data_IF_089045633644
#
_entry.id   IF_089045633644
#
_cell.length_a   1.000
_cell.length_b   1.000
_cell.length_c   1.000
_cell.angle_alpha   90.00
_cell.angle_beta   90.00
_cell.angle_gamma   90.00
#
_symmetry.space_group_name_H-M   'P 1'
#
loop_
_entity.id
_entity.type
_entity.pdbx_description
1 polymer ?
#
# COMPACT_ATOMS: atom_id res chain seq x y z
N UNK A 1 -13.09 0.12 14.84
CA UNK A 1 -12.70 1.12 13.15
C UNK A 1 -13.76 0.53 11.89
N UNK A 2 -13.40 -0.64 11.75
CA UNK A 2 -13.93 -1.49 10.87
C UNK A 2 -14.95 -1.36 10.43
N UNK A 3 -16.42 -1.42 11.29
CA UNK A 3 -17.53 -1.86 11.71
C UNK A 3 -18.61 -0.12 11.54
N UNK A 4 -17.49 0.92 11.37
CA UNK A 4 -18.40 2.06 11.59
C UNK A 4 -18.61 2.09 10.23
N UNK A 5 -19.79 2.69 9.94
CA UNK A 5 -20.32 3.79 8.56
C UNK A 5 -20.04 5.16 8.37
N UNK A 6 -20.14 5.70 9.57
CA UNK A 6 -19.64 7.28 9.29
C UNK A 6 -17.84 7.77 8.80
N UNK A 7 -18.50 8.01 8.17
CA UNK A 7 -17.69 8.80 7.61
C UNK A 7 -16.11 9.75 7.77
N UNK A 8 -17.21 10.64 9.07
CA UNK A 8 -16.12 11.39 9.89
C UNK A 8 -15.11 10.52 10.91
N UNK A 9 -15.58 9.68 10.87
CA UNK A 9 -14.65 8.80 11.88
C UNK A 9 -13.31 8.45 10.94
N UNK A 10 -13.55 7.73 9.35
CA UNK A 10 -12.85 7.85 9.03
C UNK A 10 -11.54 8.71 8.25
N UNK A 11 -12.11 9.85 7.99
CA UNK A 11 -11.57 10.91 7.70
C UNK A 11 -10.47 11.18 8.98
N UNK A 12 -11.06 11.39 10.25
CA UNK A 12 -10.80 12.09 11.10
C UNK A 12 -9.27 11.03 11.61
N UNK A 13 -9.33 9.80 11.35
CA UNK A 13 -8.70 8.73 11.38
C UNK A 13 -6.93 9.42 10.48
N UNK A 14 -7.98 9.04 9.02
CA UNK A 14 -6.62 9.28 8.24
C UNK A 14 -6.02 10.57 8.47
N UNK A 15 -6.52 11.50 8.91
CA UNK A 15 -6.23 13.12 9.28
C UNK A 15 -5.39 12.56 10.49
N UNK A 16 -5.48 11.31 11.82
CA UNK A 16 -3.86 10.84 12.41
C UNK A 16 -3.48 10.46 12.14
N UNK A 17 -2.90 10.33 10.54
CA UNK A 17 -1.75 9.54 10.27
C UNK A 17 -0.50 10.52 10.37
N UNK A 18 0.09 11.47 10.50
CA UNK A 18 0.87 11.98 10.89
C UNK A 18 1.61 11.61 12.26
N UNK A 19 0.45 11.85 13.21
CA UNK A 19 0.49 12.13 14.62
C UNK A 19 0.91 10.57 14.94
N UNK A 20 0.38 9.13 14.13
CA UNK A 20 0.52 7.69 14.88
C UNK A 20 1.72 7.14 13.82
N UNK A 21 2.56 8.40 13.04
CA UNK A 21 3.48 7.73 12.30
C UNK A 21 4.98 8.98 12.92
N UNK A 22 4.53 9.83 13.55
CA UNK A 22 5.38 10.82 14.82
C UNK A 22 5.63 9.50 16.00
N UNK A 23 4.32 8.82 16.74
CA UNK A 23 4.64 8.21 17.26
C UNK A 23 5.55 6.51 17.18
N UNK A 24 4.93 6.21 16.19
CA UNK A 24 5.96 4.95 15.71
C UNK A 24 7.45 5.50 15.69
N UNK A 25 7.72 6.40 15.39
CA UNK A 25 9.38 7.09 15.41
C UNK A 25 9.80 7.06 16.36
N UNK A 26 8.93 7.92 17.81
CA UNK A 26 9.56 8.45 19.00
C UNK A 26 10.15 6.98 19.73
N UNK A 27 9.16 5.51 19.19
CA UNK A 27 9.47 4.54 19.57
C UNK A 27 10.70 3.76 19.15
N UNK A 28 11.03 4.55 17.99
CA UNK A 28 12.94 4.17 17.09
C UNK A 28 13.64 5.28 17.90
N UNK A 29 14.85 4.28 18.29
CA UNK A 29 16.16 4.91 18.50
C UNK A 29 16.69 5.50 17.56
N UNK A 30 17.26 7.48 17.35
CA UNK A 30 17.71 8.07 17.09
C UNK A 30 17.78 8.24 15.78
N UNK A 31 18.88 7.92 15.02
CA UNK A 31 18.61 7.88 13.49
C UNK A 31 17.68 7.07 12.53
N UNK A 32 17.24 5.78 13.23
CA UNK A 32 16.27 5.03 12.73
C UNK A 32 14.87 5.93 13.18
N UNK A 33 14.48 6.55 13.59
CA UNK A 33 13.24 7.47 13.45
C UNK A 33 13.29 8.10 12.47
N UNK A 34 14.31 9.57 12.23
CA UNK A 34 14.21 10.11 11.00
C UNK A 34 14.30 9.78 9.96
N UNK A 35 15.16 8.41 9.54
CA UNK A 35 15.47 7.17 8.91
C UNK A 35 13.76 6.71 8.32
N UNK A 36 12.97 6.28 9.46
CA UNK A 36 11.43 5.88 8.86
C UNK A 36 10.40 6.97 8.65
N UNK A 37 10.70 8.06 8.84
CA UNK A 37 10.10 9.15 8.88
C UNK A 37 9.99 9.70 7.25
N UNK A 38 11.66 10.03 6.77
CA UNK A 38 12.00 9.63 5.66
C UNK A 38 11.19 8.86 4.70
N UNK A 39 11.48 7.42 4.99
CA UNK A 39 11.04 6.92 4.14
C UNK A 39 9.70 6.47 3.96
N UNK A 40 8.70 6.82 4.75
CA UNK A 40 7.36 6.55 4.50
C UNK A 40 6.64 7.54 3.82
N UNK A 41 7.61 8.96 4.26
CA UNK A 41 7.32 10.06 2.98
C UNK A 41 7.68 9.46 1.20
N UNK A 42 8.87 9.36 1.31
CA UNK A 42 9.09 8.71 0.02
C UNK A 42 8.02 7.75 -0.68
N UNK A 43 8.02 6.67 0.33
CA UNK A 43 7.26 5.78 -0.11
C UNK A 43 5.64 6.18 -0.61
N UNK A 44 4.91 6.70 0.40
CA UNK A 44 3.52 7.73 0.01
C UNK A 44 3.76 8.20 -0.65
N UNK A 45 4.44 9.21 -0.74
CA UNK A 45 4.11 10.90 -1.67
C UNK A 45 4.65 11.15 -2.89
N UNK A 46 6.07 10.52 -2.79
CA UNK A 46 7.55 10.29 -3.96
C UNK A 46 7.29 9.31 -4.99
N UNK A 47 7.34 7.86 -4.68
CA UNK A 47 7.52 6.81 -5.00
C UNK A 47 6.38 6.78 -6.18
N UNK A 48 4.64 6.81 -5.84
CA UNK A 48 4.09 6.51 -6.96
C UNK A 48 4.14 7.51 -7.89
N UNK A 49 4.61 8.32 -8.17
CA UNK A 49 4.74 9.62 -9.09
C UNK A 49 5.99 9.22 -9.65
N UNK A 50 6.97 8.85 -9.09
CA UNK A 50 8.48 8.02 -9.99
C UNK A 50 7.83 7.10 -11.03
N UNK A 51 6.64 6.18 -10.68
CA UNK A 51 6.47 4.97 -11.02
C UNK A 51 5.64 5.48 -12.22
N UNK A 52 4.63 6.33 -12.00
CA UNK A 52 4.20 6.79 -13.16
C UNK A 52 4.46 7.64 -13.89
N UNK A 53 5.82 8.51 -14.10
CA UNK A 53 6.61 9.52 -14.86
C UNK A 53 7.94 8.15 -15.82
N UNK A 54 7.69 6.79 -15.37
CA UNK A 54 8.30 5.87 -16.13
C UNK A 54 7.31 5.63 -17.06
N UNK A 55 6.33 5.53 -17.08
CA UNK A 55 5.14 5.11 -17.84
C UNK A 55 5.20 5.93 -19.51
N UNK A 56 5.53 5.23 -20.70
CA UNK A 56 5.41 5.85 -21.53
C UNK A 56 3.40 6.43 -21.50
N UNK A 57 3.30 7.39 -22.15
CA UNK A 57 2.12 8.10 -22.23
C UNK A 57 0.62 7.61 -22.55
N UNK A 58 1.19 6.38 -23.55
CA UNK A 58 0.35 5.40 -24.21
C UNK A 58 -0.49 4.19 -23.66
N UNK A 59 0.21 3.90 -22.54
CA UNK A 59 -0.33 2.91 -21.44
C UNK A 59 -1.05 2.55 -20.23
N UNK A 60 -2.23 2.67 -20.44
CA UNK A 60 -2.78 2.75 -19.41
C UNK A 60 -2.85 1.09 -18.06
N UNK A 61 -2.72 0.15 -18.99
CA UNK A 61 -2.48 -0.87 -18.41
C UNK A 61 -0.71 -0.76 -17.64
N UNK A 62 -0.13 0.17 -17.75
CA UNK A 62 1.28 0.07 -17.23
C UNK A 62 2.53 -0.55 -17.84
N UNK A 63 2.12 -0.67 -19.16
CA UNK A 63 3.27 -1.42 -20.10
C UNK A 63 4.76 -0.05 -19.93
N UNK A 64 5.70 -0.22 -19.03
CA UNK A 64 6.43 0.36 -19.16
C UNK A 64 7.34 0.91 -17.90
N UNK A 65 6.70 0.82 -16.83
CA UNK A 65 6.52 1.05 -15.41
C UNK A 65 7.36 0.15 -14.85
N UNK A 66 8.81 0.93 -14.14
CA UNK A 66 9.43 -0.61 -13.16
C UNK A 66 10.06 0.30 -12.30
N UNK A 67 10.60 -0.43 -11.34
CA UNK A 67 11.49 -0.09 -10.42
C UNK A 67 12.88 -0.41 -10.42
N UNK A 68 13.53 0.46 -9.61
CA UNK A 68 15.13 0.03 -9.99
C UNK A 68 15.50 -0.38 -8.72
N UNK A 69 16.99 -1.23 -8.58
CA UNK A 69 17.31 -1.79 -7.48
C UNK A 69 16.97 -0.60 -6.78
N UNK A 70 17.64 0.62 -6.55
CA UNK A 70 17.73 1.22 -5.39
C UNK A 70 16.25 1.30 -4.78
N UNK A 71 15.26 1.58 -4.87
CA UNK A 71 13.78 1.84 -5.09
C UNK A 71 13.21 0.33 -4.22
N UNK A 72 13.62 -0.93 -4.98
CA UNK A 72 13.11 -2.00 -4.03
C UNK A 72 14.03 -2.14 -2.88
N UNK A 73 15.02 -1.80 -2.64
CA UNK A 73 15.85 -1.92 -0.99
C UNK A 73 14.88 -0.70 -0.30
N UNK A 74 15.10 0.39 -0.93
CA UNK A 74 14.06 1.55 -0.10
C UNK A 74 12.73 0.66 0.53
N UNK A 75 11.75 -0.03 -0.51
CA UNK A 75 10.44 -0.41 0.13
C UNK A 75 10.83 -1.55 0.83
N UNK A 76 12.54 -2.44 1.05
CA UNK A 76 12.55 -2.95 1.58
C UNK A 76 13.00 -2.93 3.20
N UNK A 77 13.52 -1.67 3.37
CA UNK A 77 14.29 -0.77 4.69
C UNK A 77 13.18 -0.33 5.37
N UNK A 78 11.91 0.51 4.72
CA UNK A 78 10.94 1.54 4.82
C UNK A 78 10.07 0.07 5.44
N UNK A 79 9.42 -1.33 4.94
CA UNK A 79 8.80 -2.50 5.40
C UNK A 79 9.62 -2.67 6.63
N UNK A 80 10.78 -3.14 6.60
CA UNK A 80 11.21 -3.71 8.00
C UNK A 80 11.27 -2.61 8.99
N UNK A 81 11.31 -1.46 8.73
CA UNK A 81 11.78 -0.35 10.05
C UNK A 81 10.23 0.49 10.44
N UNK A 82 9.31 0.22 9.56
CA UNK A 82 7.85 0.10 9.89
C UNK A 82 6.80 -0.79 11.27
N UNK A 83 7.64 -2.26 10.38
CA UNK A 83 7.22 -3.15 11.11
C UNK A 83 8.45 -4.17 11.98
N UNK A 84 8.81 -5.20 11.97
CA UNK A 84 9.42 -6.23 12.53
C UNK A 84 10.75 -6.35 11.68
N UNK A 85 11.36 -5.75 12.29
CA UNK A 85 13.14 -5.57 11.73
C UNK A 85 13.45 -7.21 11.01
N UNK A 86 14.23 -7.36 10.20
CA UNK A 86 14.69 -8.58 9.85
C UNK A 86 15.90 -8.51 8.93
N UNK A 87 17.14 -8.16 8.83
CA UNK A 87 18.05 -7.85 8.29
C UNK A 87 18.28 -9.04 7.18
N UNK A 88 18.41 -10.08 7.26
CA UNK A 88 18.83 -10.95 5.90
C UNK A 88 17.93 -10.79 4.92
N UNK A 89 16.86 -10.32 4.85
CA UNK A 89 15.99 -9.85 4.46
C UNK A 89 16.31 -8.92 2.90
N UNK A 90 17.25 -7.84 3.70
CA UNK A 90 17.66 -6.21 3.25
C UNK A 90 18.95 -7.09 2.41
N UNK A 91 19.33 -7.85 2.91
CA UNK A 91 21.12 -8.26 2.14
C UNK A 91 20.56 -8.95 0.91
N UNK A 92 19.64 -9.89 0.89
CA UNK A 92 18.91 -10.53 -0.06
C UNK A 92 18.52 -9.38 -1.58
N UNK A 93 17.90 -8.82 -1.00
CA UNK A 93 16.75 -7.83 -2.06
C UNK A 93 18.41 -7.29 -2.55
N UNK A 94 18.97 -6.63 -2.05
CA UNK A 94 20.56 -6.36 -2.82
C UNK A 94 21.01 -6.90 -3.67
N UNK A 95 21.15 -8.08 -3.21
CA UNK A 95 21.88 -9.28 -4.69
C UNK A 95 21.47 -9.05 -5.59
N UNK A 96 19.87 -8.07 -5.63
CA UNK A 96 19.81 -8.53 -7.18
C UNK A 96 20.26 -8.29 -7.64
N UNK A 97 20.43 -7.51 -9.90
CA UNK A 97 21.06 -6.82 -10.11
C UNK A 97 19.91 -5.71 -10.85
N UNK A 98 20.49 -4.72 -11.23
CA UNK A 98 19.14 -3.69 -11.52
C UNK A 98 18.16 -3.90 -12.69
N UNK A 99 19.08 -4.64 -13.93
CA UNK A 99 18.28 -5.22 -15.42
C UNK A 99 17.32 -6.44 -14.84
N UNK A 100 17.72 -7.05 -13.30
CA UNK A 100 16.73 -7.87 -13.06
C UNK A 100 15.83 -7.36 -12.94
N UNK A 101 15.67 -6.42 -11.73
CA UNK A 101 14.75 -5.89 -11.10
C UNK A 101 13.29 -5.18 -12.11
N UNK A 102 14.46 -4.43 -12.74
CA UNK A 102 13.19 -3.46 -13.65
C UNK A 102 12.53 -4.38 -14.58
N UNK A 103 13.38 -5.75 -15.36
CA UNK A 103 12.50 -6.79 -16.53
C UNK A 103 11.29 -7.03 -15.22
N UNK A 104 11.44 -7.85 -13.91
CA UNK A 104 10.55 -8.48 -12.96
C UNK A 104 9.97 -7.55 -12.82
N UNK A 105 9.28 -6.28 -12.46
CA UNK A 105 8.74 -5.23 -12.10
C UNK A 105 7.84 -5.18 -13.28
N UNK A 106 8.43 -4.99 -14.46
CA UNK A 106 7.79 -4.46 -15.30
C UNK A 106 6.97 -5.76 -16.26
N UNK A 107 7.16 -6.35 -16.24
CA UNK A 107 6.29 -8.03 -16.09
C UNK A 107 5.20 -8.30 -15.66
N UNK A 108 5.86 -7.47 -14.09
CA UNK A 108 4.81 -8.11 -12.93
C UNK A 108 3.28 -6.86 -13.26
N UNK A 109 4.07 -5.29 -13.31
CA UNK A 109 3.08 -4.54 -13.42
C UNK A 109 2.31 -4.76 -14.91
N UNK A 110 2.56 -5.01 -15.82
CA UNK A 110 2.26 -5.23 -17.30
C UNK A 110 1.04 -6.42 -16.98
N UNK A 111 0.85 -7.61 -15.74
CA UNK A 111 -0.04 -8.63 -15.38
C UNK A 111 -0.98 -7.73 -14.51
N UNK A 112 -1.26 -6.60 -14.00
CA UNK A 112 -2.44 -5.77 -13.53
C UNK A 112 -3.47 -5.89 -14.12
N UNK A 113 -4.69 -5.93 -14.36
CA UNK A 113 -5.15 -5.56 -12.59
C UNK A 113 -5.07 -7.03 -12.06
N UNK A 114 -4.20 -8.44 -12.75
CA UNK A 114 -4.56 -9.93 -12.36
C UNK A 114 -3.40 -9.97 -10.87
N UNK A 115 -3.34 -9.49 -9.81
CA UNK A 115 -2.90 -9.47 -8.47
C UNK A 115 -1.99 -10.87 -8.37
N UNK A 116 -2.36 -12.05 -8.75
CA UNK A 116 -1.80 -13.05 -8.51
C UNK A 116 -1.12 -13.62 -9.69
N UNK A 117 -0.82 -13.60 -10.67
CA UNK A 117 -0.25 -13.24 -11.76
C UNK A 117 1.22 -12.32 -11.39
N UNK A 118 1.05 -11.01 -11.06
CA UNK A 118 1.63 -9.98 -10.71
C UNK A 118 2.76 -10.75 -9.71
N UNK A 119 1.96 -11.01 -8.40
CA UNK A 119 2.91 -11.65 -7.32
C UNK A 119 3.19 -12.99 -7.53
N UNK A 120 3.31 -13.40 -8.35
CA UNK A 120 3.82 -14.80 -9.13
C UNK A 120 5.21 -14.20 -10.24
N UNK A 121 5.23 -13.49 -10.25
CA UNK A 121 6.24 -12.55 -11.56
C UNK A 121 7.06 -11.85 -10.06
N UNK A 122 6.65 -11.33 -9.66
CA UNK A 122 7.23 -10.92 -8.35
C UNK A 122 8.24 -11.59 -7.55
N UNK A 123 8.00 -12.63 -7.39
CA UNK A 123 8.58 -14.11 -6.62
C UNK A 123 9.79 -14.11 -7.33
N UNK A 124 10.21 -14.38 -8.60
CA UNK A 124 11.68 -14.51 -9.20
C UNK A 124 12.87 -13.12 -8.31
N UNK A 125 12.52 -12.19 -7.59
CA UNK A 125 13.07 -11.25 -6.64
C UNK A 125 13.87 -11.77 -5.72
N UNK A 126 15.41 -12.29 -5.44
CA UNK A 126 15.85 -12.15 -3.77
C UNK A 126 15.37 -11.54 -3.15
N UNK A 127 15.19 -12.41 -2.19
CA UNK A 127 14.59 -12.02 -1.25
C UNK A 127 13.22 -10.80 -0.84
N UNK A 128 12.38 -11.08 -1.84
CA UNK A 128 10.50 -10.44 -2.25
C UNK A 128 9.99 -12.33 -2.55
N UNK A 129 10.55 -13.02 -3.13
CA UNK A 129 9.47 -14.28 -2.83
C UNK A 129 9.62 -15.26 -2.63
N UNK A 130 8.56 -15.78 -1.91
CA UNK A 130 8.39 -17.25 -0.13
C UNK A 130 10.17 -17.92 -0.86
N UNK A 131 10.57 -17.39 0.14
CA UNK A 131 11.98 -18.49 0.62
C UNK A 131 11.81 -19.58 0.63
N UNK A 132 12.53 -20.30 -0.79
CA UNK A 132 12.41 -21.75 -0.77
C UNK A 132 13.87 -22.36 -1.17
N UNK A 133 14.21 -22.64 0.58
CA UNK A 133 15.85 -23.19 0.29
C UNK A 133 16.14 -23.75 1.75
N UNK A 134 15.06 -24.15 3.01
CA UNK A 134 15.50 -24.26 4.14
C UNK A 134 14.49 -24.38 4.95
N UNK A 135 14.27 -25.33 5.07
CA UNK A 135 13.07 -26.10 6.78
C UNK A 135 12.55 -25.03 7.09
N UNK A 136 12.54 -23.87 7.18
CA UNK A 136 11.65 -23.08 8.22
C UNK A 136 10.93 -21.75 6.92
N UNK A 137 9.45 -22.07 6.93
CA UNK A 137 8.88 -21.03 5.80
C UNK A 137 8.87 -19.63 6.42
N UNK A 138 10.05 -18.36 5.41
CA UNK A 138 9.62 -17.24 5.59
C UNK A 138 8.67 -16.96 4.80
N UNK A 139 8.00 -16.50 5.50
CA UNK A 139 6.38 -16.26 5.26
C UNK A 139 6.63 -14.63 4.62
N UNK A 140 7.52 -14.22 4.98
CA UNK A 140 7.75 -12.79 4.89
C UNK A 140 7.97 -11.72 3.23
N UNK A 141 7.84 -12.45 2.42
CA UNK A 141 8.26 -12.42 1.36
C UNK A 141 6.78 -11.54 0.36
N UNK A 142 5.91 -12.20 0.90
CA UNK A 142 4.48 -11.82 0.65
C UNK A 142 4.26 -10.32 0.65
N UNK A 143 4.26 -9.76 1.78
CA UNK A 143 4.25 -8.63 2.22
C UNK A 143 4.91 -7.44 1.48
N UNK A 144 6.95 -7.71 0.81
CA UNK A 144 7.53 -7.26 0.42
C UNK A 144 6.85 -7.02 -1.28
N UNK A 145 6.29 -8.18 -1.93
CA UNK A 145 5.82 -8.33 -3.22
C UNK A 145 5.10 -7.39 -3.21
N UNK A 146 3.65 -6.99 -2.04
CA UNK A 146 2.58 -6.35 -2.10
C UNK A 146 2.90 -4.81 -2.08
N UNK A 147 3.57 -4.97 -1.18
CA UNK A 147 4.52 -3.28 -0.82
C UNK A 147 5.00 -2.77 -2.66
N UNK A 148 5.30 -3.63 -3.25
CA UNK A 148 5.97 -3.08 -4.65
C UNK A 148 4.54 -3.20 -5.27
N UNK A 149 3.67 -3.52 -5.44
CA UNK A 149 2.43 -4.06 -6.02
C UNK A 149 1.36 -2.69 -5.76
N UNK A 150 1.55 -2.45 -3.90
CA UNK A 150 1.00 -1.42 -3.45
C UNK A 150 1.61 -0.15 -3.49
N UNK A 151 2.99 0.41 -3.90
CA UNK A 151 3.37 1.34 -4.45
C UNK A 151 3.14 1.77 -6.00
N UNK A 152 2.98 0.23 -7.12
CA UNK A 152 2.26 0.91 -7.56
C UNK A 152 1.15 0.99 -8.48
N UNK A 153 -0.14 0.85 -7.69
CA UNK A 153 -1.39 1.08 -7.47
C UNK A 153 -2.10 1.43 -6.40
N UNK A 154 -2.90 2.16 -6.41
CA UNK A 154 -3.84 3.18 -5.19
C UNK A 154 -4.84 1.76 -4.84
N UNK A 155 -5.06 0.91 -6.34
CA UNK A 155 -5.76 -0.54 -5.73
C UNK A 155 -5.80 -1.54 -5.17
N UNK A 156 -4.56 -1.61 -4.42
CA UNK A 156 -3.76 -2.66 -4.03
C UNK A 156 -3.20 -1.98 -2.31
N UNK A 157 -4.09 -2.62 -1.25
CA UNK A 157 -3.54 -2.06 0.34
C UNK A 157 -2.61 -3.14 0.17
N UNK A 158 -1.55 -2.42 0.63
CA UNK A 158 -0.74 -2.62 1.60
C UNK A 158 -1.03 -3.85 2.64
N UNK A 159 -0.02 -4.95 3.25
CA UNK A 159 -0.95 -5.84 4.00
C UNK A 159 0.18 -6.05 5.44
N UNK A 160 -0.13 -4.97 6.42
CA UNK A 160 0.38 -4.62 7.01
C UNK A 160 0.13 -5.56 8.15
N UNK A 161 0.61 -5.65 9.50
CA UNK A 161 -0.32 -6.67 10.92
C UNK A 161 -1.20 -5.93 11.17
N UNK A 162 -0.63 -4.17 11.38
CA UNK A 162 -1.71 -3.20 11.84
C UNK A 162 -3.29 -3.33 11.29
N UNK A 163 -3.26 -3.36 10.14
CA UNK A 163 -4.44 -3.54 8.99
C UNK A 163 -5.20 -4.55 9.45
N UNK A 164 -4.15 -5.33 9.35
CA UNK A 164 -4.72 -6.86 9.29
C UNK A 164 -5.80 -7.34 10.32
N UNK A 165 -5.09 -6.77 11.90
CA UNK A 165 -5.93 -6.90 13.30
C UNK A 165 -6.80 -6.01 12.67
N UNK A 166 -6.88 -4.94 12.23
CA UNK A 166 -8.13 -4.23 12.40
C UNK A 166 -9.42 -4.94 11.30
N UNK A 167 -9.18 -5.42 10.63
CA UNK A 167 -10.25 -6.21 10.01
C UNK A 167 -11.16 -7.67 10.61
N UNK A 168 -12.30 -7.26 10.58
CA UNK A 168 -13.06 -8.61 11.58
C UNK A 168 -13.19 -9.72 10.34
N UNK A 169 -13.07 -11.27 11.48
CA UNK A 169 -13.41 -12.13 11.00
C UNK A 169 -12.51 -13.13 10.01
N UNK A 170 -11.04 -12.23 9.80
CA UNK A 170 -9.88 -12.72 9.43
C UNK A 170 -9.39 -13.97 9.92
N UNK A 171 -9.61 -13.99 11.11
CA UNK A 171 -8.98 -15.35 11.73
C UNK A 171 -7.69 -14.87 12.30
N UNK A 172 -6.63 -15.91 12.27
CA UNK A 172 -5.60 -15.57 12.63
C UNK A 172 -4.41 -15.64 11.69
N UNK A 173 -3.75 -14.35 11.90
CA UNK A 173 -2.86 -13.88 10.70
C UNK A 173 -2.00 -14.60 9.86
N UNK A 174 -2.42 -15.30 8.94
CA UNK A 174 -1.36 -15.38 8.30
C UNK A 174 -0.68 -14.34 7.10
N UNK A 175 0.77 -15.29 6.45
CA UNK A 175 1.09 -14.49 5.85
C UNK A 175 0.92 -15.86 4.13
N UNK A 176 -0.46 -15.75 3.97
CA UNK A 176 -0.08 -16.57 2.57
C UNK A 176 -1.28 -16.02 1.61
N UNK A 177 -0.91 -16.52 0.38
CA UNK A 177 -1.93 -15.59 -0.79
C UNK A 177 -2.95 -16.36 -0.52
N UNK A 178 -3.82 -16.92 -0.03
CA UNK A 178 -5.26 -16.90 0.24
C UNK A 178 -5.92 -15.88 1.25
N UNK A 179 -4.64 -16.38 2.44
CA UNK A 179 -5.30 -15.15 3.49
C UNK A 179 -5.10 -13.57 3.02
N UNK A 180 -3.85 -12.60 2.14
CA UNK A 180 -3.97 -11.85 1.31
C UNK A 180 -5.48 -11.47 0.26
N UNK A 181 -5.95 -12.81 -0.78
CA UNK A 181 -6.78 -12.08 -1.43
C UNK A 181 -7.76 -11.84 -0.31
N UNK A 182 -8.31 -12.95 0.19
CA UNK A 182 -9.62 -12.05 1.70
C UNK A 182 -9.74 -10.84 2.18
N UNK A 183 -8.35 -10.63 2.35
CA UNK A 183 -7.89 -9.39 2.86
C UNK A 183 -8.20 -8.52 2.15
N UNK A 184 -7.76 -8.07 0.55
CA UNK A 184 -7.97 -7.68 -0.26
C UNK A 184 -9.37 -7.37 -0.53
N UNK A 185 -10.25 -8.57 -0.48
CA UNK A 185 -11.49 -8.77 -0.63
C UNK A 185 -12.52 -7.34 0.22
N UNK A 186 -11.81 -7.98 1.96
CA UNK A 186 -12.86 -7.46 2.72
C UNK A 186 -12.32 -5.76 2.76
N UNK A 187 -11.14 -5.08 2.24
CA UNK A 187 -10.97 -3.60 2.03
C UNK A 187 -11.38 -3.16 0.61
N UNK A 188 -11.79 -4.14 -0.27
CA UNK A 188 -11.98 -3.40 -1.81
C UNK A 188 -13.54 -3.23 -1.52
N UNK A 189 -14.60 -4.07 -0.46
CA UNK A 189 -15.78 -4.38 -0.20
C UNK A 189 -16.04 -2.82 0.52
N UNK A 190 -14.90 -2.38 1.63
CA UNK A 190 -15.29 -1.61 2.81
C UNK A 190 -15.09 -0.49 1.53
N UNK A 191 -14.14 -0.19 0.99
CA UNK A 191 -13.73 0.92 -0.14
C UNK A 191 -14.86 1.60 -0.74
N UNK A 192 -15.68 0.53 -1.42
CA UNK A 192 -16.97 0.15 -2.65
C UNK A 192 -18.24 1.57 -1.59
N UNK A 193 -18.06 0.28 -0.13
CA UNK A 193 -19.35 1.02 1.07
C UNK A 193 -19.00 2.57 1.75
N UNK A 194 -17.77 2.76 1.78
CA UNK A 194 -17.62 4.35 1.87
C UNK A 194 -17.44 5.33 0.60
N UNK A 195 -17.20 4.74 -0.11
CA UNK A 195 -17.33 5.48 -1.42
C UNK A 195 -19.03 5.71 -2.04
N UNK A 196 -19.76 4.78 -1.42
CA UNK A 196 -21.45 4.68 -1.59
C UNK A 196 -21.89 6.04 -0.74
N UNK A 197 -21.57 5.84 0.45
CA UNK A 197 -21.52 6.99 1.61
C UNK A 197 -21.36 8.31 1.33
N UNK A 198 -20.19 8.50 0.38
CA UNK A 198 -19.54 9.87 -0.16
C UNK A 198 -20.26 9.99 -1.00
N UNK A 199 -20.95 9.58 -2.07
CA UNK A 199 -21.55 9.48 -3.20
C UNK A 199 -23.35 9.91 -2.42
N UNK A 200 -23.56 9.25 -1.29
CA UNK A 200 -24.86 9.47 -1.39
C UNK A 200 -25.16 10.59 -0.58
N UNK A 201 -23.81 11.38 0.01
CA UNK A 201 -23.73 12.75 0.78
C UNK A 201 -23.78 13.70 -0.71
N UNK A 202 -22.87 13.64 -1.57
CA UNK A 202 -22.75 14.61 -3.11
C UNK A 202 -23.50 13.90 -4.29
N UNK A 203 -25.11 14.80 -4.72
CA UNK A 203 -25.63 14.41 -5.80
C UNK A 203 -24.87 13.94 -7.30
N UNK A 204 -24.85 12.76 -7.61
CA UNK A 204 -24.77 12.07 -9.02
C UNK A 204 -24.10 12.73 -9.99
N UNK A 205 -23.28 11.67 -10.69
CA UNK A 205 -23.29 11.43 -12.23
C UNK A 205 -22.00 10.37 -12.60
N UNK A 206 -22.49 9.78 -13.40
CA UNK A 206 -22.06 8.55 -13.82
C UNK A 206 -20.52 8.45 -14.54
N UNK A 207 -19.78 7.16 -14.19
CA UNK A 207 -18.62 6.49 -15.65
C UNK A 207 -17.53 7.34 -16.09
N UNK A 208 -16.40 7.24 -15.32
CA UNK A 208 -14.92 6.95 -16.00
C UNK A 208 -14.15 6.79 -15.44
N UNK A 209 -13.07 6.20 -16.01
CA UNK A 209 -12.05 5.09 -15.01
C UNK A 209 -10.94 6.62 -14.43
N UNK A 210 -10.49 6.18 -13.58
CA UNK A 210 -9.89 7.63 -12.25
C UNK A 210 -8.38 7.41 -11.85
N UNK A 211 -7.71 8.48 -11.88
CA UNK A 211 -6.34 8.46 -11.31
C UNK A 211 -6.12 9.02 -9.68
N UNK A 212 -5.73 8.35 -8.77
CA UNK A 212 -6.37 9.04 -8.11
C UNK A 212 -4.77 8.92 -6.92
N UNK A 213 -4.44 10.23 -6.48
CA UNK A 213 -3.62 10.71 -5.72
C UNK A 213 -3.43 11.23 -4.59
N UNK A 214 -3.30 10.69 -3.16
CA UNK A 214 -4.03 10.95 -1.48
C UNK A 214 -5.41 11.36 -1.54
N UNK A 215 -6.41 10.49 -2.30
CA UNK A 215 -7.76 10.32 -2.36
C UNK A 215 -8.18 11.78 -3.40
N UNK A 216 -7.07 12.78 -3.63
CA UNK A 216 -7.78 13.65 -4.71
C UNK A 216 -7.11 13.54 -6.44
N UNK A 217 -8.50 13.56 -7.12
CA UNK A 217 -8.40 13.14 -8.58
C UNK A 217 -6.95 14.06 -9.25
N UNK A 218 -6.33 13.58 -9.89
CA UNK A 218 -5.47 14.34 -10.87
C UNK A 218 -5.72 13.92 -12.18
N UNK A 219 -5.59 15.43 -13.08
CA UNK A 219 -5.95 15.23 -14.50
C UNK A 219 -7.02 15.05 -15.43
N UNK A 220 -7.23 15.31 -16.50
CA UNK A 220 -8.20 15.69 -17.29
C UNK A 220 -7.99 15.58 -18.70
N UNK A 221 -8.71 14.45 -19.53
CA UNK A 221 -8.53 14.98 -20.68
C UNK A 221 -10.05 14.94 -21.48
N UNK A 222 -10.03 15.88 -22.30
CA UNK A 222 -11.22 17.03 -22.91
C UNK A 222 -12.54 16.43 -22.11
N UNK A 223 -13.47 17.46 -22.13
CA UNK A 223 -14.99 17.56 -22.11
C UNK A 223 -15.71 17.03 -21.09
N UNK A 224 -15.35 16.60 -19.98
CA UNK A 224 -15.97 15.64 -19.14
C UNK A 224 -15.85 16.48 -17.60
N UNK A 225 -17.23 16.62 -16.96
CA UNK A 225 -17.15 17.49 -15.45
C UNK A 225 -16.54 16.37 -14.65
N UNK A 226 -15.44 16.79 -14.14
CA UNK A 226 -14.48 16.57 -12.91
C UNK A 226 -15.33 15.87 -11.88
N UNK A 227 -15.24 14.16 -11.22
CA UNK A 227 -15.19 14.26 -9.81
C UNK A 227 -14.60 15.03 -9.15
N UNK A 228 -14.68 16.06 -8.24
CA UNK A 228 -14.18 16.87 -7.03
C UNK A 228 -14.30 16.58 -6.08
N UNK A 229 -14.71 15.01 -5.78
CA UNK A 229 -15.05 14.47 -4.05
C UNK A 229 -13.60 13.72 -3.86
N UNK A 230 -13.46 13.55 -2.64
CA UNK A 230 -12.64 12.22 -2.10
C UNK A 230 -13.16 11.08 -2.37
N UNK A 231 -12.22 10.38 -2.75
CA UNK A 231 -12.38 8.84 -3.45
C UNK A 231 -11.67 7.41 -2.32
N UNK A 232 -11.89 7.15 -1.36
CA UNK A 232 -11.40 6.18 -0.64
C UNK A 232 -11.18 5.03 -1.61
N UNK A 233 -9.82 4.97 -1.42
CA UNK A 233 -8.80 3.76 -2.12
C UNK A 233 -8.20 2.38 -1.42
N UNK A 234 -8.12 1.54 -2.08
CA UNK A 234 -7.64 0.19 -0.55
C UNK A 234 -6.64 0.58 -0.37
N UNK A 235 -4.91 1.34 -1.06
CA UNK A 235 -4.79 1.88 -0.43
C UNK A 235 -4.53 3.19 0.92
N UNK A 236 -5.51 3.89 0.99
CA UNK A 236 -5.96 5.01 1.92
C UNK A 236 -6.56 4.26 2.85
N UNK A 237 -7.51 3.63 2.61
CA UNK A 237 -7.80 2.69 3.66
C UNK A 237 -7.10 1.59 4.50
N UNK A 238 -6.13 0.40 3.93
CA UNK A 238 -5.32 0.55 4.25
C UNK A 238 -4.39 1.18 5.19
N UNK A 239 -3.98 2.42 4.85
CA UNK A 239 -2.99 3.65 6.17
C UNK A 239 -4.21 4.05 7.06
N UNK A 240 -5.45 4.37 6.42
CA UNK A 240 -6.58 4.22 8.21
C UNK A 240 -6.54 3.45 9.16
N UNK A 241 -6.64 1.89 8.90
CA UNK A 241 -6.47 1.01 9.32
C UNK A 241 -5.30 1.01 10.10
N UNK A 242 -4.02 1.24 9.37
CA UNK A 242 -2.95 1.12 10.04
C UNK A 242 -2.65 2.05 11.23
N UNK A 243 -3.47 3.17 11.02
CA UNK A 243 -3.64 4.85 11.86
C UNK A 243 -4.30 4.29 13.17
N UNK A 244 -5.54 3.53 13.31
CA UNK A 244 -5.80 3.20 14.25
C UNK A 244 -5.37 2.34 14.93
N UNK A 245 -5.01 1.47 14.63
CA UNK A 245 -4.29 0.18 15.26
C UNK A 245 -2.87 0.84 15.77
N UNK A 246 -2.18 1.98 15.38
CA UNK A 246 -0.97 2.60 15.91
C UNK A 246 -1.15 3.83 16.89
N UNK A 247 -2.36 4.70 16.46
CA UNK A 247 -3.06 5.54 17.67
C UNK A 247 -3.45 4.77 18.78
N UNK A 248 -3.84 3.52 18.66
CA UNK A 248 -4.84 2.82 19.73
C UNK A 248 -3.76 2.46 20.42
N UNK A 249 -2.66 1.65 20.01
CA UNK A 249 -1.06 0.92 20.70
C UNK A 249 -0.27 1.88 21.68
N UNK A 250 -0.37 3.45 21.12
CA UNK A 250 -0.04 4.22 21.82
C UNK A 250 -0.72 5.65 22.44
N UNK A 251 -1.67 4.81 22.61
CA UNK A 251 -3.12 6.41 23.16
C UNK A 251 -3.25 7.35 22.59
N UNK A 252 -3.09 7.63 21.41
CA UNK A 252 -3.08 8.68 20.59
C UNK A 252 -4.91 9.11 20.68
N UNK A 253 -5.44 10.54 21.03
CA UNK A 253 -6.91 10.29 20.57
C UNK A 253 -7.02 10.50 19.20
N UNK A 254 -7.79 10.09 18.77
CA UNK A 254 -8.70 10.54 17.34
C UNK A 254 -9.67 11.64 17.79
N UNK A 255 -9.81 12.52 17.44
CA UNK A 255 -11.00 13.68 17.52
C UNK A 255 -11.98 12.64 16.56
N UNK A 256 -12.88 11.98 17.71
CA UNK A 256 -14.57 12.07 16.99
C UNK A 256 -15.16 13.52 16.45
N UNK A 257 -14.96 13.55 15.29
CA UNK A 257 -16.24 14.63 14.70
C UNK A 257 -17.33 14.04 15.50
#
# INVERSE_FOLDING_TARGET
MFASAQLSVWHATLDAYPRALAALCDSKKGANALRLAELDQWYQETLPGLIIARKPDIDPQGHGAYLTREEVVKITEWKLKRGKFRPRLQSLVESNTDATVQKITSEAFAKFPNVQASLKILSGLKGVGPATASGRRVNLTLGSLVAILAAFSPSIPFMSDEAMEAVPGMGKIAYVEKYYLKYNDNINEKCEELNSNERAGELRTNDAVYMILNGRLICSYRKIKLFTGFVWTPRLLERTLWTYTVCHRFGIEIAEG
#
